data_IF_064957043098
#
_entry.id   IF_064957043098
#
_cell.length_a   1.000
_cell.length_b   1.000
_cell.length_c   1.000
_cell.angle_alpha   90.00
_cell.angle_beta   90.00
_cell.angle_gamma   90.00
#
_symmetry.space_group_name_H-M   'P 1'
#
loop_
_entity.id
_entity.type
_entity.pdbx_description
1 polymer ?
#
# COMPACT_ATOMS: atom_id res chain seq x y z
N UNK A 1 -7.45 6.79 -53.53
CA UNK A 1 -6.70 6.56 -52.68
C UNK A 1 -7.17 6.08 -51.40
N UNK A 2 -6.96 4.52 -50.74
CA UNK A 2 -7.79 4.67 -49.31
C UNK A 2 -6.75 4.92 -48.14
N UNK A 3 -7.11 5.18 -47.06
CA UNK A 3 -5.90 5.38 -45.58
C UNK A 3 -6.58 5.22 -44.77
N UNK A 4 -6.41 3.55 -44.28
CA UNK A 4 -7.21 3.09 -43.35
C UNK A 4 -6.21 3.17 -41.97
N UNK A 5 -6.18 3.92 -41.07
CA UNK A 5 -5.69 4.33 -39.77
C UNK A 5 -6.05 3.74 -38.36
N UNK A 6 -5.91 2.71 -38.63
CA UNK A 6 -5.61 1.37 -37.79
C UNK A 6 -5.84 1.74 -35.86
N UNK A 7 -7.02 2.34 -35.32
CA UNK A 7 -6.89 2.56 -33.72
C UNK A 7 -6.52 1.44 -32.96
N UNK A 8 -5.01 1.78 -32.54
CA UNK A 8 -4.75 0.98 -31.52
C UNK A 8 -5.90 0.73 -30.15
N UNK A 9 -6.57 -0.17 -29.65
CA UNK A 9 -7.35 -0.87 -28.61
C UNK A 9 -6.27 -0.59 -27.49
N UNK A 10 -6.11 0.29 -26.65
CA UNK A 10 -5.51 0.18 -25.26
C UNK A 10 -6.12 -1.05 -24.51
N UNK A 11 -5.77 -1.90 -23.96
CA UNK A 11 -6.01 -3.34 -23.51
C UNK A 11 -5.90 -2.55 -22.28
N UNK A 12 -7.09 -3.21 -20.89
CA UNK A 12 -6.98 -2.84 -19.57
C UNK A 12 -6.13 -3.88 -18.99
N UNK A 13 -4.86 -3.56 -18.68
CA UNK A 13 -3.71 -4.51 -17.79
C UNK A 13 -4.92 -5.07 -16.76
N UNK A 14 -4.67 -6.68 -17.43
CA UNK A 14 -5.29 -7.79 -16.34
C UNK A 14 -4.55 -7.80 -15.08
N UNK A 15 -5.26 -7.22 -13.99
CA UNK A 15 -5.01 -7.30 -12.49
C UNK A 15 -4.45 -8.37 -12.01
N UNK A 16 -3.03 -8.74 -11.79
CA UNK A 16 -2.39 -9.84 -11.68
C UNK A 16 -3.11 -10.02 -9.75
N UNK A 17 -3.72 -10.84 -9.99
CA UNK A 17 -4.05 -11.47 -8.40
C UNK A 17 -3.22 -12.37 -7.89
N UNK A 18 -2.37 -12.06 -6.76
CA UNK A 18 -2.09 -12.41 -5.38
C UNK A 18 -1.06 -11.73 -4.57
N UNK A 19 -2.17 -10.95 -3.71
CA UNK A 19 -1.23 -9.98 -2.72
C UNK A 19 -0.89 -11.01 -1.80
N UNK A 20 0.28 -11.11 -1.61
CA UNK A 20 0.98 -11.09 -0.54
C UNK A 20 0.48 -9.91 0.71
N UNK A 21 0.31 -10.24 1.76
CA UNK A 21 0.56 -9.53 3.18
C UNK A 21 0.93 -8.64 3.08
N UNK A 22 1.97 -8.62 2.12
CA UNK A 22 3.15 -7.34 3.06
C UNK A 22 3.66 -6.65 0.74
N UNK A 23 4.09 -5.52 1.20
CA UNK A 23 4.79 -5.06 0.21
C UNK A 23 5.45 -4.16 0.95
N UNK A 24 6.97 -3.48 0.28
CA UNK A 24 7.72 -2.40 0.30
C UNK A 24 7.76 -1.87 -0.87
N UNK A 25 7.62 -0.34 -0.77
CA UNK A 25 7.92 0.54 -2.31
C UNK A 25 9.17 0.96 -2.39
N UNK A 26 9.91 1.30 -3.71
CA UNK A 26 10.56 1.95 -4.30
C UNK A 26 11.75 2.75 -3.22
N UNK A 27 13.02 2.58 -2.81
CA UNK A 27 13.73 3.22 -2.03
C UNK A 27 13.50 2.85 -0.55
N UNK A 28 12.17 1.97 -0.44
CA UNK A 28 12.34 1.16 1.34
C UNK A 28 11.40 2.35 1.38
N UNK A 29 11.24 3.61 1.04
CA UNK A 29 10.54 4.61 1.24
C UNK A 29 8.83 4.38 2.53
N UNK A 30 8.04 2.96 2.30
CA UNK A 30 7.30 2.60 2.56
C UNK A 30 7.55 1.07 2.46
N UNK A 31 6.70 0.03 3.93
CA UNK A 31 7.05 -1.20 4.02
C UNK A 31 5.34 -1.12 4.46
N UNK A 32 4.31 -1.98 3.87
CA UNK A 32 2.84 -2.17 4.69
C UNK A 32 2.61 -3.77 4.77
N UNK A 33 1.84 -4.25 5.65
CA UNK A 33 1.43 -5.32 5.53
C UNK A 33 0.29 -5.76 6.52
N UNK A 34 -0.58 -6.79 5.79
CA UNK A 34 -1.54 -7.11 6.85
C UNK A 34 -1.25 -7.92 7.80
N UNK A 35 -1.11 -8.22 8.95
CA UNK A 35 -1.20 -9.14 9.80
C UNK A 35 -2.08 -10.09 9.50
N UNK A 36 -2.19 -11.66 9.55
CA UNK A 36 -3.10 -12.17 9.43
C UNK A 36 -2.37 -13.65 10.19
N UNK A 37 -2.79 -13.19 11.76
CA UNK A 37 -3.51 -14.08 12.99
C UNK A 37 -4.20 -15.00 12.15
N UNK A 38 -3.62 -16.26 12.13
CA UNK A 38 -4.75 -17.78 11.68
C UNK A 38 -6.23 -17.12 12.43
N UNK A 39 -6.06 -16.96 13.65
CA UNK A 39 -7.27 -16.39 14.45
C UNK A 39 -8.09 -15.33 14.10
N UNK A 40 -7.68 -14.57 13.41
CA UNK A 40 -8.54 -13.10 13.68
C UNK A 40 -9.03 -12.96 12.27
N UNK A 41 -10.42 -12.87 11.66
CA UNK A 41 -10.99 -12.39 10.38
C UNK A 41 -11.05 -11.26 9.90
N UNK A 42 -10.32 -11.13 8.77
CA UNK A 42 -9.98 -9.68 7.86
C UNK A 42 -10.69 -8.00 8.51
N UNK A 43 -12.18 -8.85 8.92
CA UNK A 43 -13.13 -7.70 9.67
C UNK A 43 -12.15 -6.91 10.73
N UNK A 44 -11.78 -7.88 11.47
CA UNK A 44 -10.21 -7.12 13.02
C UNK A 44 -9.25 -7.23 12.56
N UNK A 45 -8.51 -7.56 11.24
CA UNK A 45 -7.01 -6.47 11.51
C UNK A 45 -7.19 -5.16 10.70
N UNK A 46 -6.19 -5.22 10.52
CA UNK A 46 -5.53 -3.79 9.94
C UNK A 46 -4.15 -3.95 8.96
N UNK A 47 -4.49 -3.05 7.85
CA UNK A 47 -3.10 -2.87 7.21
C UNK A 47 -2.59 -1.67 8.05
N UNK A 48 -1.22 -2.38 8.39
CA UNK A 48 -0.10 -0.99 8.92
C UNK A 48 1.27 -1.21 8.28
N UNK A 49 1.47 0.21 7.68
CA UNK A 49 2.80 0.46 6.90
C UNK A 49 3.37 1.34 7.98
N UNK A 50 5.25 1.07 7.61
CA UNK A 50 5.93 1.95 8.29
C UNK A 50 6.47 2.68 7.34
N UNK A 51 7.45 3.85 7.93
CA UNK A 51 8.61 4.29 7.27
C UNK A 51 9.66 3.90 8.31
N UNK A 52 10.81 3.03 7.35
CA UNK A 52 11.77 2.70 8.23
C UNK A 52 12.82 4.18 8.00
N UNK A 53 13.34 5.39 7.87
CA UNK A 53 13.74 6.23 7.80
C UNK A 53 13.54 7.14 9.13
N UNK A 54 12.32 6.97 9.68
CA UNK A 54 12.36 7.64 11.02
C UNK A 54 11.15 6.84 11.64
N UNK A 55 10.79 5.46 11.50
CA UNK A 55 9.87 4.49 12.47
C UNK A 55 8.36 5.49 12.77
N UNK A 56 8.21 5.81 11.85
CA UNK A 56 6.41 6.61 11.28
C UNK A 56 5.61 5.04 11.31
N UNK A 57 4.69 5.31 11.72
CA UNK A 57 3.92 3.82 11.50
C UNK A 57 2.57 4.61 11.59
N UNK A 58 1.53 4.03 10.72
CA UNK A 58 0.39 4.08 10.30
C UNK A 58 -0.17 3.19 10.69
N UNK A 59 -1.56 2.81 10.84
CA UNK A 59 -2.31 1.46 10.72
C UNK A 59 -4.58 2.05 10.49
N UNK A 60 -4.62 0.86 10.22
CA UNK A 60 -6.28 1.17 9.89
C UNK A 60 -7.10 -0.19 9.69
N UNK A 61 -8.09 -0.34 10.35
CA UNK A 61 -8.67 -1.64 10.09
C UNK A 61 -9.67 -1.05 9.08
N UNK A 62 -10.62 -2.16 8.66
CA UNK A 62 -11.15 -2.10 7.03
C UNK A 62 -12.43 -1.11 7.49
N UNK A 63 -12.67 -0.68 8.07
CA UNK A 63 -13.28 0.55 8.81
C UNK A 63 -13.36 1.27 9.59
N UNK A 64 -12.19 1.72 10.29
CA UNK A 64 -11.71 2.54 10.97
C UNK A 64 -10.82 3.46 10.72
N UNK A 65 -10.83 4.79 10.90
CA UNK A 65 -9.57 6.13 10.94
C UNK A 65 -8.24 5.39 11.15
N UNK A 66 -7.61 5.75 10.52
CA UNK A 66 -6.20 6.15 10.53
C UNK A 66 -5.29 6.02 11.82
N UNK A 67 -4.95 5.30 12.76
CA UNK A 67 -4.10 5.72 14.19
C UNK A 67 -2.46 5.60 13.45
N UNK A 68 -2.02 6.27 13.63
CA UNK A 68 -0.39 6.87 14.11
C UNK A 68 0.45 6.64 15.17
N UNK A 69 1.77 5.89 15.30
CA UNK A 69 2.74 5.77 16.46
C UNK A 69 3.91 6.41 15.42
N UNK A 70 4.91 6.54 16.61
CA UNK A 70 6.27 7.13 16.29
C UNK A 70 7.25 6.10 17.04
N UNK A 71 7.99 4.96 16.26
CA UNK A 71 8.57 3.83 17.24
C UNK A 71 10.32 4.00 17.15
N UNK A 72 11.15 4.48 17.63
CA UNK A 72 12.59 4.63 17.21
C UNK A 72 13.34 2.96 17.17
N UNK A 73 12.21 1.92 17.58
CA UNK A 73 13.31 0.99 17.65
C UNK A 73 12.74 0.38 16.05
N UNK A 74 11.80 0.72 15.24
CA UNK A 74 11.37 0.57 14.22
C UNK A 74 12.45 1.18 12.77
N UNK A 75 13.09 2.46 13.40
CA UNK A 75 13.88 2.99 12.68
C UNK A 75 14.87 1.62 11.96
N UNK A 76 15.11 1.61 10.54
CA UNK A 76 15.95 0.76 9.88
C UNK A 76 15.56 -0.88 9.68
N UNK A 77 14.02 -1.24 10.38
CA UNK A 77 13.64 -2.31 9.96
C UNK A 77 12.98 -2.03 8.86
N UNK A 78 12.86 -4.03 8.05
CA UNK A 78 12.33 -3.77 7.48
C UNK A 78 12.10 -5.45 7.59
N UNK A 79 10.40 -5.41 7.17
CA UNK A 79 10.18 -6.82 7.77
C UNK A 79 10.55 -8.05 6.56
N UNK A 80 10.96 -9.14 6.57
CA UNK A 80 11.18 -9.91 5.35
C UNK A 80 10.11 -10.83 4.27
N UNK A 81 8.92 -10.32 4.86
CA UNK A 81 7.64 -10.94 3.90
C UNK A 81 7.34 -9.36 3.40
N UNK A 82 7.43 -8.49 3.43
CA UNK A 82 7.39 -6.82 2.42
C UNK A 82 8.48 -6.80 1.67
N UNK A 83 9.62 -7.28 2.19
CA UNK A 83 10.77 -7.70 0.94
C UNK A 83 10.90 -8.54 0.03
N UNK A 84 9.77 -9.48 0.06
CA UNK A 84 9.45 -10.29 -1.51
C UNK A 84 8.33 -9.44 -2.18
N UNK A 85 8.47 -8.45 -1.94
CA UNK A 85 7.35 -7.54 -2.83
C UNK A 85 7.55 -6.63 -3.14
N UNK A 86 8.19 -5.64 -3.92
CA UNK A 86 8.39 -4.26 -4.54
C UNK A 86 6.96 -3.99 -5.02
N UNK A 87 6.41 -3.08 -4.80
CA UNK A 87 5.10 -2.37 -5.41
C UNK A 87 5.36 -1.19 -6.11
N UNK A 88 5.73 -0.96 -7.52
CA UNK A 88 6.63 -0.14 -8.32
C UNK A 88 5.79 0.80 -8.38
N UNK A 89 6.60 1.98 -9.05
CA UNK A 89 5.37 3.26 -9.20
C UNK A 89 4.54 3.31 -10.48
N UNK A 90 3.36 3.44 -10.18
CA UNK A 90 2.20 3.70 -11.17
C UNK A 90 1.28 2.07 -10.45
N UNK A 91 1.47 1.39 -9.72
CA UNK A 91 1.18 0.09 -9.47
C UNK A 91 0.22 0.11 -7.88
N UNK A 92 -0.70 -0.76 -8.29
CA UNK A 92 -1.61 -0.97 -7.54
C UNK A 92 -1.81 -2.31 -6.12
N UNK A 93 -1.65 -2.19 -5.16
CA UNK A 93 -1.95 -3.33 -3.79
C UNK A 93 -3.68 -3.06 -3.53
N UNK A 94 -3.91 -4.34 -3.10
CA UNK A 94 -5.46 -4.69 -2.92
C UNK A 94 -5.95 -5.87 -2.22
N UNK A 95 -6.41 -5.89 -0.91
CA UNK A 95 -6.62 -6.93 -0.02
C UNK A 95 -8.60 -6.67 -0.63
N UNK A 96 -9.12 -7.06 -1.32
CA UNK A 96 -10.31 -6.68 -1.65
C UNK A 96 -11.80 -7.60 -0.62
N UNK A 97 -12.39 -6.58 0.15
CA UNK A 97 -12.54 -5.19 -0.08
C UNK A 97 -12.09 -4.06 0.57
N UNK A 98 -11.15 -4.76 1.66
CA UNK A 98 -11.03 -4.18 2.88
C UNK A 98 -10.33 -2.63 2.62
N UNK A 99 -8.68 -3.01 1.46
CA UNK A 99 -7.86 -2.20 1.56
C UNK A 99 -7.42 -1.65 0.30
N UNK A 100 -7.05 -0.90 -0.56
CA UNK A 100 -6.09 -0.55 -1.65
C UNK A 100 -5.24 0.43 -0.99
N UNK A 101 -3.83 0.61 -1.73
CA UNK A 101 -2.74 1.41 -1.62
C UNK A 101 -2.41 1.86 -3.36
N UNK A 102 -2.23 2.78 -3.75
CA UNK A 102 -1.36 3.02 -5.22
C UNK A 102 -0.10 4.08 -4.74
N UNK A 103 0.41 3.72 -5.25
CA UNK A 103 2.39 4.03 -5.57
C UNK A 103 2.68 5.07 -6.46
N UNK A 104 3.21 5.96 -5.71
CA UNK A 104 3.11 6.95 -6.79
C UNK A 104 4.29 7.95 -6.84
N UNK A 105 4.94 8.56 -7.95
CA UNK A 105 6.50 9.09 -7.37
C UNK A 105 6.31 10.17 -6.21
N UNK A 106 5.19 10.46 -6.39
CA UNK A 106 4.84 11.93 -4.71
C UNK A 106 4.55 10.49 -3.52
N UNK A 107 4.36 9.31 -3.22
CA UNK A 107 3.87 9.16 -2.58
C UNK A 107 3.14 7.70 -2.30
N UNK A 108 2.88 7.46 -1.52
CA UNK A 108 2.03 5.79 -0.93
C UNK A 108 0.66 6.54 -0.38
N UNK A 109 -0.16 6.23 -1.50
CA UNK A 109 -1.92 6.62 -0.84
C UNK A 109 -2.28 5.50 -0.56
N UNK A 110 -2.94 5.20 0.77
CA UNK A 110 -3.77 3.85 1.21
C UNK A 110 -5.26 4.19 1.57
N UNK A 111 -6.16 3.11 1.32
CA UNK A 111 -7.65 3.67 2.10
C UNK A 111 -7.93 2.17 2.02
N UNK A 112 -9.42 2.31 3.10
CA UNK A 112 -9.88 1.17 3.68
C UNK A 112 -11.11 1.60 2.38
N UNK A 113 -12.80 0.68 3.14
CA UNK A 113 -13.19 0.32 2.70
C UNK A 113 -15.00 1.41 2.69
N UNK A 114 -14.44 2.14 3.91
CA UNK A 114 -14.57 3.08 4.57
C UNK A 114 -14.75 4.49 3.79
N UNK A 115 -13.60 4.38 2.99
CA UNK A 115 -13.53 5.89 2.32
C UNK A 115 -11.86 6.32 3.34
N UNK A 116 -11.79 6.13 4.34
CA UNK A 116 -10.83 6.58 5.05
C UNK A 116 -9.35 6.16 4.95
N UNK A 117 -8.06 6.73 4.54
CA UNK A 117 -6.77 6.64 4.32
C UNK A 117 -5.97 7.31 4.98
N UNK A 118 -4.67 7.50 4.52
CA UNK A 118 -3.20 8.37 4.55
C UNK A 118 -2.86 7.92 3.09
N UNK A 119 -2.09 9.08 3.16
CA UNK A 119 -0.79 9.41 2.01
C UNK A 119 0.74 9.01 2.58
N UNK A 120 1.51 8.79 2.43
CA UNK A 120 3.26 8.70 2.74
C UNK A 120 3.92 9.35 2.06
N UNK A 121 4.73 10.30 2.24
CA UNK A 121 5.37 11.23 1.07
C UNK A 121 6.44 9.95 1.51
N UNK A 122 7.47 9.70 0.05
CA UNK A 122 8.48 8.95 -0.35
C UNK A 122 9.69 8.85 1.45
N UNK A 123 10.22 9.72 1.49
CA UNK A 123 10.86 9.82 2.99
C UNK A 123 10.14 10.67 3.96
N UNK A 124 9.40 11.91 3.25
CA UNK A 124 8.62 12.60 4.55
C UNK A 124 7.57 12.57 4.36
N UNK A 125 6.48 13.09 5.29
CA UNK A 125 5.59 13.89 5.64
C UNK A 125 3.99 13.03 5.36
N UNK A 126 3.26 12.96 6.10
CA UNK A 126 1.83 12.31 5.62
C UNK A 126 1.03 12.71 5.85
N UNK A 127 -0.07 12.39 5.24
CA UNK A 127 -1.74 13.09 5.68
C UNK A 127 -2.84 12.16 5.44
N UNK A 128 -3.60 12.60 6.43
CA UNK A 128 -4.91 11.12 6.84
C UNK A 128 -6.07 11.83 6.11
N UNK A 129 -6.88 11.13 5.77
CA UNK A 129 -8.23 11.57 5.14
C UNK A 129 -9.34 10.66 5.47
#
# INVERSE_FOLDING_TARGET
MAAVAAGVLATPGLASATALSAFHTPGWAAECYVPFPHELPLSKTGITCLTPSDGFTISMGPFGRPTKTYDKNAVGYRDPFAARRLLRLGQHWAVRPYWACSSKATGLTCWNKSGHGWWLGRFRGYRVF
#
